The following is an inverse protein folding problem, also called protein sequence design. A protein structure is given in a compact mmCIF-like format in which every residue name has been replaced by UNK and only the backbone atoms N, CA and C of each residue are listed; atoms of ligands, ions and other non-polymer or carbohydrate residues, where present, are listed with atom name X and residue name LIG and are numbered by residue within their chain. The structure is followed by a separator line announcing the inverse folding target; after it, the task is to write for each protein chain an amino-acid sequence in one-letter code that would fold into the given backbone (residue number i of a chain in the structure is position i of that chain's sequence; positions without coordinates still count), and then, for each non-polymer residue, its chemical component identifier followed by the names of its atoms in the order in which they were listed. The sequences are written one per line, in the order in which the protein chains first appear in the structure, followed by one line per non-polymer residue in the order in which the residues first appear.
data_IF_431262428149
#
_entry.id   IF_431262428149
#
_cell.length_a   1.000
_cell.length_b   1.000
_cell.length_c   1.000
_cell.angle_alpha   90.00
_cell.angle_beta   90.00
_cell.angle_gamma   90.00
#
_symmetry.space_group_name_H-M   'P 1'
#
loop_
_entity.id
_entity.type
_entity.pdbx_description
1 polymer ?
#
# COMPACT_ATOMS: atom_id res chain seq x y z
N UNK A 1 10.05 -15.09 17.25
CA UNK A 1 8.89 -14.26 15.66
C UNK A 1 9.26 -13.15 16.31
N UNK A 2 9.69 -12.27 15.52
CA UNK A 2 8.91 -10.68 16.48
C UNK A 2 7.89 -10.23 15.92
N UNK A 3 7.24 -9.42 16.57
CA UNK A 3 5.87 -9.06 16.96
C UNK A 3 5.92 -8.03 15.74
N UNK A 4 4.70 -8.35 15.22
CA UNK A 4 4.62 -7.20 14.14
C UNK A 4 4.46 -5.33 14.40
N UNK A 5 4.87 -4.76 13.99
CA UNK A 5 5.04 -3.04 14.55
C UNK A 5 3.37 -2.68 13.83
N UNK A 6 2.72 -2.91 13.23
CA UNK A 6 1.40 -3.30 12.78
C UNK A 6 0.76 -3.89 12.92
N UNK A 7 -0.63 -4.20 12.98
CA UNK A 7 -1.44 -4.91 13.07
C UNK A 7 -3.03 -4.48 12.40
N UNK A 8 -3.77 -5.79 11.58
CA UNK A 8 -4.96 -5.99 10.75
C UNK A 8 -5.99 -5.57 12.29
N UNK A 9 -6.79 -3.99 12.08
CA UNK A 9 -7.57 -4.33 13.71
C UNK A 9 -8.31 -5.33 13.63
N UNK A 10 -9.07 -6.06 14.70
CA UNK A 10 -10.18 -6.86 14.96
C UNK A 10 -11.08 -5.98 14.34
N UNK A 11 -11.92 -7.51 13.97
CA UNK A 11 -13.66 -7.21 13.60
C UNK A 11 -14.24 -6.04 15.18
N UNK A 12 -15.03 -5.50 14.43
CA UNK A 12 -16.21 -4.66 15.53
C UNK A 12 -17.75 -4.82 15.07
N UNK A 13 -18.47 -3.88 15.69
CA UNK A 13 -19.65 -4.07 15.56
C UNK A 13 -20.06 -3.45 14.52
N UNK A 14 -19.24 -2.38 13.57
CA UNK A 14 -19.67 -1.40 12.46
C UNK A 14 -19.03 -1.75 11.20
N UNK A 15 -17.37 -2.66 11.14
CA UNK A 15 -17.23 -3.33 10.44
C UNK A 15 -16.34 -4.62 10.37
N UNK A 16 -15.92 -5.42 9.76
CA UNK A 16 -15.13 -6.36 9.25
C UNK A 16 -14.05 -5.93 8.53
N UNK A 17 -13.05 -6.63 8.76
CA UNK A 17 -11.51 -6.40 8.91
C UNK A 17 -10.89 -7.99 8.55
N UNK A 18 -10.08 -8.26 6.88
CA UNK A 18 -9.80 -8.78 6.23
C UNK A 18 -8.46 -8.41 5.74
N UNK A 19 -7.51 -9.24 6.88
CA UNK A 19 -5.91 -9.28 6.67
C UNK A 19 -5.79 -9.51 5.01
N UNK A 20 -4.64 -8.28 4.15
CA UNK A 20 -3.77 -8.23 2.84
C UNK A 20 -2.69 -8.74 2.92
N UNK A 21 -2.17 -7.94 3.88
CA UNK A 21 -0.64 -8.28 3.90
C UNK A 21 0.10 -7.17 4.95
N UNK A 22 1.66 -7.29 4.87
CA UNK A 22 2.50 -6.86 6.11
C UNK A 22 3.81 -6.88 5.75
N UNK A 23 4.64 -6.19 5.51
CA UNK A 23 5.66 -5.63 5.40
C UNK A 23 6.48 -4.53 6.01
N UNK A 24 7.77 -4.87 6.41
CA UNK A 24 8.53 -4.18 7.14
C UNK A 24 10.15 -4.09 6.67
N UNK A 25 10.12 -2.47 6.61
CA UNK A 25 11.91 -2.16 5.97
C UNK A 25 12.91 -1.22 6.61
N UNK A 26 13.64 -1.66 6.87
CA UNK A 26 14.50 -0.63 7.75
C UNK A 26 15.26 0.51 6.84
N UNK A 27 14.87 2.03 7.49
CA UNK A 27 15.61 2.66 7.00
C UNK A 27 17.35 3.12 7.98
N UNK A 28 18.33 2.58 7.59
CA UNK A 28 19.49 2.68 8.39
C UNK A 28 19.70 4.26 8.88
N UNK A 29 19.73 5.12 7.93
CA UNK A 29 19.55 6.86 8.31
C UNK A 29 19.04 7.15 9.51
N UNK A 30 18.01 6.95 9.56
CA UNK A 30 16.68 7.46 10.76
C UNK A 30 16.91 6.33 11.75
N UNK A 31 17.03 4.60 11.63
CA UNK A 31 17.32 4.10 12.44
C UNK A 31 16.22 3.70 13.13
N UNK A 32 14.89 3.52 12.22
CA UNK A 32 13.88 3.20 12.48
C UNK A 32 13.14 2.26 11.26
N UNK A 33 12.38 1.33 11.94
CA UNK A 33 11.37 0.72 10.44
C UNK A 33 10.20 1.20 9.93
N UNK A 34 10.13 1.31 8.85
CA UNK A 34 8.71 1.43 8.14
C UNK A 34 8.15 0.44 7.95
N UNK A 35 6.93 0.15 8.52
CA UNK A 35 6.42 -0.90 8.51
C UNK A 35 4.73 -0.66 8.03
N UNK A 36 4.30 -1.13 7.10
CA UNK A 36 2.59 -1.37 5.99
C UNK A 36 2.05 -2.21 6.63
N UNK A 37 0.19 -2.25 6.85
CA UNK A 37 -0.22 -3.68 6.70
C UNK A 37 -1.48 -2.86 5.81
N UNK A 38 -2.22 -3.63 5.50
CA UNK A 38 -2.90 -3.90 3.85
C UNK A 38 -4.28 -4.80 4.75
N UNK A 39 -5.49 -4.46 4.71
CA UNK A 39 -6.73 -4.63 5.17
C UNK A 39 -7.43 -4.77 4.15
N UNK A 40 -8.89 -5.40 4.21
CA UNK A 40 -10.06 -4.62 3.75
C UNK A 40 -10.68 -4.36 4.43
N UNK A 41 -11.27 -3.46 4.57
CA UNK A 41 -12.47 -2.91 5.67
C UNK A 41 -13.80 -2.94 4.72
N UNK A 42 -14.69 -3.67 5.49
CA UNK A 42 -16.11 -3.72 5.21
C UNK A 42 -17.42 -3.44 5.81
N UNK A 43 -17.67 -2.21 5.67
CA UNK A 43 -19.10 -1.88 6.34
C UNK A 43 -20.44 -2.71 6.41
N UNK A 44 -19.98 -3.21 7.81
CA UNK A 44 -21.11 -4.41 7.95
C UNK A 44 -22.97 -4.15 7.60
N UNK A 45 -23.55 -2.91 7.51
CA UNK A 45 -24.60 -2.01 7.35
C UNK A 45 -24.82 -2.24 6.18
N UNK A 46 -23.91 -1.11 4.97
CA UNK A 46 -23.84 -1.11 3.55
C UNK A 46 -23.38 -2.36 2.64
N UNK A 47 -22.51 -2.97 3.42
CA UNK A 47 -21.91 -4.06 2.43
C UNK A 47 -20.73 -3.22 1.73
N UNK A 48 -20.48 -1.99 1.36
CA UNK A 48 -19.52 -1.00 1.24
C UNK A 48 -18.46 -1.60 1.77
N UNK A 49 -16.64 -1.67 1.00
CA UNK A 49 -15.52 -1.68 1.18
C UNK A 49 -14.78 -1.13 0.41
N UNK A 50 -13.29 -1.26 0.85
CA UNK A 50 -12.31 -0.75 0.67
C UNK A 50 -11.36 -1.09 1.13
N UNK A 51 -10.42 -1.09 0.50
CA UNK A 51 -8.60 -1.42 0.83
C UNK A 51 -8.18 -0.25 1.53
N UNK A 52 -7.78 -0.86 2.71
CA UNK A 52 -6.78 -0.01 4.11
C UNK A 52 -5.43 -0.30 3.86
N UNK A 53 -4.70 1.03 3.81
CA UNK A 53 -2.99 0.66 3.91
C UNK A 53 -2.63 1.62 5.31
N UNK A 54 -1.99 1.12 6.26
CA UNK A 54 -1.83 1.96 7.80
C UNK A 54 -0.22 1.90 7.41
N UNK A 55 0.56 2.62 7.96
CA UNK A 55 1.90 2.93 8.04
C UNK A 55 2.28 3.63 9.34
N UNK A 56 3.13 3.28 9.81
CA UNK A 56 4.02 3.69 10.99
C UNK A 56 4.89 5.18 10.97
N UNK A 57 5.61 5.24 9.74
CA UNK A 57 6.50 6.64 9.73
C UNK A 57 5.56 7.68 8.50
N UNK A 58 5.05 7.14 7.46
CA UNK A 58 4.08 7.72 6.39
C UNK A 58 2.72 8.13 6.54
N UNK A 59 2.14 8.33 5.83
CA UNK A 59 0.27 8.61 6.35
C UNK A 59 0.21 6.89 4.95
N UNK A 60 -0.80 6.46 5.42
CA UNK A 60 -1.38 5.17 4.63
C UNK A 60 -2.35 5.91 3.48
N UNK A 61 -3.00 5.03 2.67
CA UNK A 61 -4.09 5.65 1.90
C UNK A 61 -5.52 4.58 2.40
N UNK A 62 -6.30 4.89 1.71
CA UNK A 62 -8.08 4.00 1.43
C UNK A 62 -8.31 4.07 -0.23
N UNK A 63 -8.09 2.83 -0.41
CA UNK A 63 -8.81 2.64 -1.69
C UNK A 63 -10.44 2.15 -1.98
N UNK A 64 -10.91 2.87 -2.16
CA UNK A 64 -12.34 2.90 -1.95
C UNK A 64 -12.64 2.04 -3.87
N UNK A 65 -13.58 1.04 -3.63
CA UNK A 65 -13.62 0.14 -4.73
C UNK A 65 -14.12 1.17 -5.97
N UNK A 66 -14.84 2.00 -5.69
CA UNK A 66 -15.36 2.31 -7.08
C UNK A 66 -14.66 3.49 -7.45
N UNK A 67 -13.95 4.40 -6.68
CA UNK A 67 -12.84 5.03 -7.16
C UNK A 67 -11.97 4.26 -7.93
N UNK A 68 -11.27 3.65 -7.13
CA UNK A 68 -10.33 2.26 -7.43
C UNK A 68 -10.97 1.73 -9.18
N UNK A 69 -11.97 1.12 -9.65
CA UNK A 69 -12.86 0.49 -10.40
C UNK A 69 -12.59 2.02 -11.63
N UNK A 70 -13.08 3.03 -11.39
CA UNK A 70 -13.18 4.65 -12.07
C UNK A 70 -11.72 4.39 -12.81
N UNK A 71 -10.29 4.76 -11.74
CA UNK A 71 -9.24 4.91 -12.31
C UNK A 71 -8.20 3.68 -12.70
N UNK A 72 -8.91 2.45 -12.43
CA UNK A 72 -8.26 1.51 -13.58
C UNK A 72 -8.77 1.56 -15.29
N UNK A 73 -10.28 2.48 -15.27
CA UNK A 73 -10.19 1.94 -16.54
C UNK A 73 -9.51 3.50 -17.35
N UNK A 74 -9.21 4.37 -16.42
CA UNK A 74 -9.00 5.64 -16.93
C UNK A 74 -7.15 5.17 -17.48
N UNK A 75 -6.32 4.80 -16.18
CA UNK A 75 -5.09 3.89 -16.66
C UNK A 75 -5.22 3.09 -17.46
N UNK A 76 -5.80 2.34 -18.33
CA UNK A 76 -6.09 1.40 -19.20
C UNK A 76 -6.11 2.19 -20.09
N UNK A 77 -7.27 3.38 -20.72
CA UNK A 77 -7.39 3.99 -21.89
C UNK A 77 -5.81 4.63 -21.76
N UNK A 78 -4.80 5.09 -21.13
CA UNK A 78 -3.17 5.77 -21.11
C UNK A 78 -2.62 4.04 -21.56
N UNK A 79 -2.78 3.07 -21.98
CA UNK A 79 -1.90 2.15 -22.25
C UNK A 79 -1.27 1.48 -20.77
N UNK A 80 -0.91 2.36 -19.46
CA UNK A 80 -0.61 1.99 -18.66
C UNK A 80 -0.65 0.77 -17.85
N UNK A 81 0.16 -0.13 -17.11
CA UNK A 81 -0.39 -0.85 -16.83
C UNK A 81 -0.67 -1.12 -14.63
N UNK A 82 -0.33 -0.07 -14.72
CA UNK A 82 -0.85 0.57 -13.08
C UNK A 82 -0.87 2.03 -12.50
N UNK A 83 -1.17 2.47 -11.58
CA UNK A 83 -1.33 3.87 -11.19
C UNK A 83 -1.28 4.18 -9.64
N UNK A 84 -0.62 5.14 -9.46
CA UNK A 84 -0.04 5.55 -8.03
C UNK A 84 -1.20 5.65 -7.43
N UNK A 85 -1.87 5.69 -6.29
CA UNK A 85 -2.81 5.64 -5.18
C UNK A 85 -2.35 6.48 -3.99
N UNK A 86 -3.02 7.32 -3.30
CA UNK A 86 -2.65 7.62 -2.06
C UNK A 86 -1.05 8.61 -1.61
N UNK A 87 -0.18 8.18 -0.51
CA UNK A 87 0.88 8.46 -0.42
C UNK A 87 1.93 8.52 -1.46
N UNK A 88 3.02 8.73 -1.84
CA UNK A 88 3.78 8.23 -2.57
C UNK A 88 5.09 9.54 -2.16
N UNK A 89 6.33 8.64 -2.05
CA UNK A 89 7.97 9.35 -1.75
C UNK A 89 7.93 9.08 -2.92
N UNK A 90 8.93 9.83 -3.71
CA UNK A 90 9.75 10.03 -5.20
C UNK A 90 11.23 9.96 -5.00
N UNK A 91 11.72 9.50 -5.12
CA UNK A 91 13.14 9.96 -4.69
C UNK A 91 13.67 10.74 -5.62
N UNK A 92 14.89 11.31 -5.15
CA UNK A 92 15.19 12.65 -5.56
C UNK A 92 16.78 12.73 -4.43
N UNK A 93 17.55 13.62 -5.31
CA UNK A 93 19.41 13.71 -4.92
C UNK A 93 19.08 13.69 -3.58
N UNK A 94 18.66 14.28 -2.52
CA UNK A 94 18.53 14.49 -1.07
C UNK A 94 17.76 13.27 -0.25
N UNK A 95 17.21 12.49 -0.85
CA UNK A 95 16.36 11.49 -0.09
C UNK A 95 15.97 10.31 -1.23
N UNK A 96 16.84 9.28 -1.49
CA UNK A 96 16.96 8.55 -1.84
C UNK A 96 15.69 7.36 -1.92
N UNK A 97 14.81 7.79 -0.88
CA UNK A 97 13.67 6.63 -0.44
C UNK A 97 12.75 6.95 -1.44
N UNK A 98 12.18 5.84 -1.72
CA UNK A 98 11.15 5.75 -2.74
C UNK A 98 9.85 4.65 -2.05
N UNK A 99 8.40 5.16 -1.75
CA UNK A 99 7.42 4.55 -1.18
C UNK A 99 6.25 4.99 -2.45
N UNK A 100 6.08 3.51 -2.70
CA UNK A 100 4.41 3.62 -4.20
C UNK A 100 3.55 3.01 -3.55
N UNK A 101 2.32 2.74 -3.41
CA UNK A 101 0.70 2.23 -3.50
C UNK A 101 0.88 2.18 -5.12
N UNK A 102 0.97 1.07 -5.41
CA UNK A 102 0.91 0.88 -7.17
C UNK A 102 -0.48 0.14 -7.52
N UNK A 103 -1.22 0.57 -8.31
CA UNK A 103 -2.46 -0.49 -8.51
C UNK A 103 -2.58 -0.72 -9.54
N UNK A 104 -2.19 -2.22 -10.02
CA UNK A 104 -2.12 -2.97 -11.70
C UNK A 104 -3.78 -3.42 -11.88
N UNK A 105 -3.83 -2.85 -13.25
CA UNK A 105 -4.62 -2.99 -13.88
C UNK A 105 -4.64 -4.22 -14.89
N UNK A 106 -5.68 -4.72 -15.37
CA UNK A 106 -5.51 -5.18 -16.73
C UNK A 106 -6.99 -5.38 -17.41
N UNK A 107 -6.77 -4.69 -18.43
CA UNK A 107 -8.31 -4.25 -19.13
C UNK A 107 -9.60 -3.47 -18.49
N UNK A 108 -8.67 -2.57 -17.58
CA UNK A 108 -9.98 -1.51 -17.08
C UNK A 108 -10.05 -1.85 -15.59
N UNK A 109 -9.89 -3.23 -15.11
CA UNK A 109 -10.24 -3.69 -13.96
C UNK A 109 -8.88 -3.82 -12.71
N UNK A 110 -8.54 -3.82 -11.81
CA UNK A 110 -8.17 -3.89 -10.85
C UNK A 110 -7.69 -4.87 -10.54
N UNK A 111 -6.35 -5.50 -10.77
CA UNK A 111 -6.26 -6.90 -10.26
C UNK A 111 -5.22 -7.35 -9.19
N UNK A 112 -4.44 -6.59 -8.80
CA UNK A 112 -3.24 -6.37 -8.19
C UNK A 112 -3.13 -4.70 -7.16
N UNK A 113 -2.32 -4.98 -5.60
CA UNK A 113 -2.05 -3.86 -5.37
C UNK A 113 -0.58 -4.11 -4.78
N UNK A 114 0.00 -3.52 -5.37
CA UNK A 114 1.54 -3.20 -4.48
C UNK A 114 2.42 -2.29 -3.61
N UNK A 115 2.88 -2.42 -2.24
CA UNK A 115 3.64 -2.09 -1.78
C UNK A 115 4.75 -1.84 -1.91
N UNK A 116 5.39 -0.98 -3.05
CA UNK A 116 6.65 -0.66 -3.26
C UNK A 116 7.52 0.02 -1.90
N UNK A 117 8.63 -0.55 -1.70
CA UNK A 117 9.96 0.26 -0.71
C UNK A 117 10.94 -0.14 -1.22
N UNK A 118 11.71 1.47 -1.29
CA UNK A 118 13.10 1.59 -1.19
C UNK A 118 13.29 2.32 -0.17
N UNK A 119 14.73 2.02 0.41
CA UNK A 119 14.99 2.60 1.54
C UNK A 119 16.15 3.30 1.61
N UNK A 120 16.93 3.60 2.64
CA UNK A 120 18.69 3.57 2.57
C UNK A 120 19.36 3.13 3.46
N UNK A 121 20.61 2.91 2.83
CA UNK A 121 21.51 2.65 3.81
C UNK A 121 22.18 3.17 4.34
N UNK A 122 23.14 3.06 5.25
CA UNK A 122 24.03 3.89 6.01
C UNK A 122 24.66 4.94 5.81
N UNK A 123 24.86 5.19 4.44
CA UNK A 123 25.78 6.14 3.36
C UNK A 123 24.50 6.45 2.96
N UNK A 124 23.12 6.61 3.11
CA UNK A 124 21.98 7.55 2.50
C UNK A 124 22.13 6.92 0.97
N UNK A 125 22.97 6.58 0.60
CA UNK A 125 22.40 5.99 -0.79
C UNK A 125 21.11 4.68 -0.77
N UNK A 126 20.57 4.49 -2.29
CA UNK A 126 19.13 3.75 -1.93
C UNK A 126 19.75 2.54 -1.75
N UNK A 127 18.61 1.44 -1.13
CA UNK A 127 18.81 0.28 -0.80
C UNK A 127 18.10 -0.88 -1.07
N UNK A 128 18.33 -2.27 -1.38
CA UNK A 128 17.55 -3.17 -1.91
C UNK A 128 16.11 -2.83 -1.84
N UNK A 129 15.27 -2.54 -3.10
CA UNK A 129 13.92 -2.80 -3.19
C UNK A 129 13.25 -3.75 -2.28
N UNK A 130 12.40 -4.19 -2.00
CA UNK A 130 11.40 -4.65 -1.22
C UNK A 130 9.84 -4.47 -1.38
N UNK A 131 9.10 -5.44 -1.81
CA UNK A 131 7.44 -5.52 -2.43
C UNK A 131 6.57 -6.12 -1.46
N UNK A 132 5.06 -5.19 -0.95
CA UNK A 132 4.55 -6.39 -0.77
C UNK A 132 3.24 -6.49 -1.90
N UNK A 133 3.01 -7.61 -2.17
CA UNK A 133 1.84 -7.61 -3.87
C UNK A 133 1.02 -8.26 -3.27
N UNK A 134 -0.58 -8.02 -3.44
CA UNK A 134 -1.82 -9.07 -3.29
C UNK A 134 -2.94 -8.96 -3.53
N UNK A 135 -3.60 -9.88 -3.97
CA UNK A 135 -4.32 -9.54 -4.76
C UNK A 135 -6.00 -8.59 -4.62
N UNK A 136 -6.28 -7.51 -5.66
CA UNK A 136 -7.17 -6.85 -5.10
C UNK A 136 -8.81 -7.74 -5.09
N UNK A 137 -8.96 -7.75 -3.68
CA UNK A 137 -9.94 -8.41 -3.58
C UNK A 137 -11.24 -7.88 -3.96
N UNK A 138 -12.21 -9.37 -4.09
CA UNK A 138 -13.09 -9.20 -4.75
C UNK A 138 -14.73 -8.43 -4.12
#
# INVERSE_FOLDING_TARGET
METPLLDTPPDNSVHSYVPLGYIAVYDAPLNCDFAFVAYKETDKDSGNWRVRIRSTQTVGAALEAPAIASKAKETDAQGKPFFLWGYKLEPRATDQRQIEFRVYQEGGIPKEVEIFIQLRQFDQSADTPQSLRFPWPA
#
